data_IF_960157352295
#
_entry.id   IF_960157352295
#
_cell.length_a   1.000
_cell.length_b   1.000
_cell.length_c   1.000
_cell.angle_alpha   90.00
_cell.angle_beta   90.00
_cell.angle_gamma   90.00
#
_symmetry.space_group_name_H-M   'P 1'
#
loop_
_entity.id
_entity.type
_entity.pdbx_description
1 polymer ?
#
# COMPACT_ATOMS: atom_id res chain seq x y z
N UNK A 1 69.22 32.29 -9.41
CA UNK A 1 69.37 31.43 -8.13
C UNK A 1 68.16 31.32 -7.66
N UNK A 2 67.50 30.01 -7.78
CA UNK A 2 67.99 28.27 -8.36
C UNK A 2 66.28 27.74 -8.22
N UNK A 3 66.07 26.80 -9.69
CA UNK A 3 65.91 25.56 -9.10
C UNK A 3 65.28 24.78 -8.05
N UNK A 4 64.92 23.94 -8.39
CA UNK A 4 64.05 22.54 -9.39
C UNK A 4 63.33 22.22 -9.22
N UNK A 5 62.14 21.59 -9.66
CA UNK A 5 61.79 19.71 -10.08
C UNK A 5 60.21 20.00 -10.45
N UNK A 6 60.20 19.39 -11.37
CA UNK A 6 59.53 18.50 -12.75
C UNK A 6 59.50 17.20 -11.94
N UNK A 7 58.44 16.46 -12.95
CA UNK A 7 58.22 15.73 -13.85
C UNK A 7 56.61 15.78 -14.22
N UNK A 8 55.50 15.99 -15.13
CA UNK A 8 55.36 15.02 -16.57
C UNK A 8 54.84 14.00 -16.01
N UNK A 9 53.70 13.30 -16.73
CA UNK A 9 53.03 12.81 -17.93
C UNK A 9 51.94 13.14 -18.63
N UNK A 10 52.64 13.72 -19.62
CA UNK A 10 51.66 13.68 -21.39
C UNK A 10 51.28 11.97 -21.86
N UNK A 11 50.61 11.79 -22.58
CA UNK A 11 50.22 10.94 -23.47
C UNK A 11 48.67 10.76 -23.61
N UNK A 12 47.79 11.03 -24.69
CA UNK A 12 47.83 10.77 -26.05
C UNK A 12 47.93 9.18 -25.97
N UNK A 13 46.29 9.08 -26.89
CA UNK A 13 45.79 9.63 -28.09
C UNK A 13 44.83 8.47 -27.82
N UNK A 14 43.67 9.72 -28.90
CA UNK A 14 43.09 9.21 -30.50
C UNK A 14 42.17 7.99 -30.52
N UNK A 15 40.94 8.24 -30.33
CA UNK A 15 40.19 8.45 -31.74
C UNK A 15 40.01 6.82 -32.54
N UNK A 16 39.19 6.16 -32.67
CA UNK A 16 38.08 6.79 -33.77
C UNK A 16 36.38 5.90 -33.16
N UNK A 17 35.06 6.13 -32.92
CA UNK A 17 34.30 6.03 -33.89
C UNK A 17 33.95 4.52 -33.99
N UNK A 18 32.53 4.30 -33.32
CA UNK A 18 31.59 3.70 -34.58
C UNK A 18 30.28 3.90 -33.71
N UNK A 19 29.33 4.30 -35.01
CA UNK A 19 27.74 4.62 -34.78
C UNK A 19 26.55 3.29 -34.24
N UNK A 20 25.46 4.55 -33.49
CA UNK A 20 24.39 3.88 -33.64
C UNK A 20 23.49 2.72 -33.01
N UNK A 21 22.69 2.51 -32.35
CA UNK A 21 21.33 2.66 -32.52
C UNK A 21 20.52 2.20 -31.33
N UNK A 22 19.41 2.98 -31.22
CA UNK A 22 18.74 3.68 -29.46
C UNK A 22 18.29 2.22 -29.33
N UNK A 23 17.83 1.95 -27.76
CA UNK A 23 16.27 1.64 -27.02
C UNK A 23 16.22 2.24 -25.82
N UNK A 24 15.36 3.04 -25.43
CA UNK A 24 14.73 3.58 -24.43
C UNK A 24 13.63 2.79 -24.23
N UNK A 25 13.82 1.57 -23.50
CA UNK A 25 12.51 0.59 -22.95
C UNK A 25 11.93 1.36 -21.94
N UNK A 26 10.77 2.33 -22.69
CA UNK A 26 9.15 2.37 -21.98
C UNK A 26 8.15 1.60 -22.74
N UNK A 27 7.42 0.84 -21.69
CA UNK A 27 6.36 0.29 -22.46
C UNK A 27 6.46 -1.01 -22.55
N UNK A 28 5.86 -2.39 -22.46
CA UNK A 28 3.64 -2.06 -22.18
C UNK A 28 3.70 -3.48 -21.38
N UNK A 29 2.54 -2.78 -20.65
CA UNK A 29 1.92 -4.10 -19.93
C UNK A 29 0.79 -4.94 -21.36
N UNK A 30 1.05 -6.27 -21.96
CA UNK A 30 0.19 -6.95 -22.51
C UNK A 30 -0.66 -7.86 -22.01
N UNK A 31 -1.86 -7.94 -21.54
CA UNK A 31 -3.06 -8.53 -20.63
C UNK A 31 -2.72 -10.00 -21.94
N UNK A 32 -2.28 -11.51 -21.84
CA UNK A 32 -2.41 -12.49 -22.00
C UNK A 32 -4.20 -12.92 -22.22
N UNK A 33 -4.58 -12.41 -23.20
CA UNK A 33 -6.29 -12.38 -23.59
C UNK A 33 -5.52 -13.93 -24.09
N UNK A 34 -6.29 -14.86 -23.48
CA UNK A 34 -6.81 -16.52 -23.83
C UNK A 34 -7.58 -16.69 -24.73
N UNK A 35 -7.77 -17.34 -25.76
CA UNK A 35 -8.27 -17.47 -27.26
C UNK A 35 -9.08 -18.26 -26.48
N UNK A 36 -10.45 -18.00 -26.80
CA UNK A 36 -11.29 -19.35 -26.99
C UNK A 36 -11.20 -19.90 -28.48
N UNK A 37 -10.98 -21.16 -27.82
CA UNK A 37 -11.17 -22.51 -29.36
C UNK A 37 -10.24 -23.38 -29.02
N UNK A 38 -10.19 -24.30 -27.55
CA UNK A 38 -9.85 -25.37 -27.41
C UNK A 38 -10.97 -26.21 -26.72
N UNK A 39 -11.23 -26.51 -27.31
CA UNK A 39 -12.33 -27.61 -27.46
C UNK A 39 -11.88 -29.17 -27.45
N UNK A 40 -11.98 -30.04 -26.41
CA UNK A 40 -11.63 -31.16 -26.67
C UNK A 40 -10.83 -31.72 -26.84
N UNK A 41 -10.24 -32.45 -25.49
CA UNK A 41 -10.25 -33.56 -25.27
C UNK A 41 -10.00 -33.80 -23.71
N UNK A 42 -10.52 -34.58 -22.97
CA UNK A 42 -10.38 -35.42 -21.84
C UNK A 42 -9.68 -34.25 -20.30
N UNK A 43 -10.34 -34.38 -19.55
CA UNK A 43 -9.99 -34.35 -17.88
C UNK A 43 -10.60 -35.76 -17.22
N UNK A 44 -10.02 -36.34 -16.50
CA UNK A 44 -10.14 -35.81 -15.24
C UNK A 44 -9.44 -35.47 -13.87
N UNK A 45 -9.76 -34.40 -13.42
CA UNK A 45 -9.52 -33.98 -11.95
C UNK A 45 -8.54 -34.51 -10.99
N UNK A 46 -7.12 -33.45 -11.24
CA UNK A 46 -5.91 -33.36 -10.09
C UNK A 46 -6.14 -31.79 -9.32
N UNK A 47 -6.99 -31.26 -9.86
CA UNK A 47 -6.83 -29.67 -9.31
C UNK A 47 -8.03 -29.45 -8.96
N UNK A 48 -8.99 -29.41 -7.37
CA UNK A 48 -10.08 -29.02 -7.77
C UNK A 48 -9.77 -27.51 -8.35
N UNK A 49 -11.22 -27.10 -8.82
CA UNK A 49 -10.82 -25.53 -9.02
C UNK A 49 -11.27 -24.47 -7.72
N UNK A 50 -10.56 -23.75 -7.48
CA UNK A 50 -10.18 -22.93 -6.32
C UNK A 50 -11.03 -22.51 -5.05
N UNK A 51 -12.40 -22.80 -5.39
CA UNK A 51 -13.85 -21.97 -5.33
C UNK A 51 -14.52 -22.80 -4.38
N UNK A 52 -14.21 -24.57 -4.91
CA UNK A 52 -14.74 -25.66 -4.21
C UNK A 52 -14.15 -26.16 -2.88
N UNK A 53 -13.46 -25.09 -2.28
CA UNK A 53 -13.44 -25.65 -0.46
C UNK A 53 -14.33 -24.78 0.13
N UNK A 54 -15.08 -25.15 0.03
CA UNK A 54 -16.36 -24.66 1.29
C UNK A 54 -16.08 -25.55 2.47
N UNK A 55 -14.72 -25.11 3.06
CA UNK A 55 -14.83 -24.37 4.26
C UNK A 55 -15.41 -22.98 4.31
N UNK A 56 -16.41 -23.05 4.92
CA UNK A 56 -16.90 -21.56 5.48
C UNK A 56 -16.24 -20.84 6.28
N UNK A 57 -14.92 -20.80 6.45
CA UNK A 57 -13.93 -19.92 6.76
C UNK A 57 -14.22 -18.37 6.42
N UNK A 58 -15.10 -17.89 7.63
CA UNK A 58 -16.01 -16.73 7.85
C UNK A 58 -14.79 -15.47 6.70
N UNK A 59 -16.05 -15.36 5.86
CA UNK A 59 -15.62 -13.66 5.09
C UNK A 59 -15.07 -12.51 5.78
N UNK A 60 -15.37 -12.65 6.90
CA UNK A 60 -14.74 -11.28 7.91
C UNK A 60 -13.28 -11.61 7.78
N UNK A 61 -12.37 -12.52 7.69
CA UNK A 61 -11.45 -12.71 7.63
C UNK A 61 -10.98 -12.05 6.37
N UNK A 62 -11.17 -11.80 5.34
CA UNK A 62 -10.44 -11.38 4.27
C UNK A 62 -10.56 -9.94 4.13
N UNK A 63 -11.79 -9.37 4.80
CA UNK A 63 -11.95 -8.27 4.76
C UNK A 63 -12.49 -7.80 6.00
N UNK A 64 -12.99 -5.95 6.33
CA UNK A 64 -13.79 -5.61 7.14
C UNK A 64 -14.28 -4.39 7.69
N UNK A 65 -15.42 -4.20 7.47
CA UNK A 65 -15.91 -2.75 7.60
C UNK A 65 -16.68 -2.13 9.43
N UNK A 66 -15.59 -1.29 9.55
CA UNK A 66 -15.77 -0.64 10.85
C UNK A 66 -16.00 0.48 10.95
N UNK A 67 -17.45 1.12 11.95
CA UNK A 67 -17.45 2.79 11.74
C UNK A 67 -17.49 3.00 13.04
N UNK A 68 -16.30 3.85 13.82
CA UNK A 68 -16.68 4.67 14.92
C UNK A 68 -18.06 6.19 15.24
N UNK A 69 -18.59 6.16 15.53
CA UNK A 69 -19.19 7.11 16.20
C UNK A 69 -19.08 7.79 17.17
N UNK A 70 -18.51 9.81 17.20
CA UNK A 70 -18.16 10.06 18.20
C UNK A 70 -19.10 10.75 18.77
N UNK A 71 -19.59 10.52 19.94
CA UNK A 71 -20.80 11.83 20.49
C UNK A 71 -20.12 12.92 20.98
N UNK A 72 -21.03 13.90 21.16
CA UNK A 72 -20.39 15.34 21.52
C UNK A 72 -19.12 15.87 21.19
N UNK A 73 -18.88 15.53 19.83
CA UNK A 73 -17.41 16.15 19.06
C UNK A 73 -16.98 17.47 19.28
N UNK A 74 -18.36 18.59 18.98
CA UNK A 74 -17.86 19.98 19.79
C UNK A 74 -17.54 20.26 21.46
N UNK A 75 -17.61 19.13 22.31
CA UNK A 75 -17.43 19.24 23.79
C UNK A 75 -15.70 18.74 23.87
N UNK A 76 -15.15 18.18 22.98
CA UNK A 76 -13.79 17.24 23.20
C UNK A 76 -12.79 17.79 23.14
N UNK A 77 -12.17 18.51 23.85
CA UNK A 77 -11.02 19.34 24.03
C UNK A 77 -9.90 18.54 23.99
N UNK A 78 -9.83 17.07 23.94
CA UNK A 78 -8.40 16.10 24.16
C UNK A 78 -7.64 15.98 22.31
N UNK A 79 -6.37 16.13 22.47
CA UNK A 79 -5.59 16.19 21.25
C UNK A 79 -5.62 15.22 20.56
N UNK A 80 -6.01 14.09 21.34
CA UNK A 80 -5.85 12.84 20.50
C UNK A 80 -7.61 11.76 21.11
N UNK A 81 -7.66 11.50 19.94
CA UNK A 81 -9.21 10.47 19.96
C UNK A 81 -8.64 9.28 19.39
N UNK A 82 -8.94 8.02 19.95
CA UNK A 82 -8.65 6.66 19.82
C UNK A 82 -10.43 5.73 19.95
N UNK A 83 -10.15 4.72 18.63
CA UNK A 83 -11.33 4.19 18.64
C UNK A 83 -11.53 2.95 19.70
N UNK A 84 -12.39 1.78 20.21
CA UNK A 84 -12.01 0.49 20.39
C UNK A 84 -11.20 -0.49 19.42
N UNK A 85 -10.85 -1.39 19.69
CA UNK A 85 -10.29 -1.80 18.80
C UNK A 85 -11.00 -3.32 18.15
N UNK A 86 -10.98 -3.44 17.17
CA UNK A 86 -11.86 -4.23 15.91
C UNK A 86 -11.02 -5.07 15.55
N UNK A 87 -11.63 -6.35 15.09
CA UNK A 87 -11.33 -6.86 14.10
C UNK A 87 -11.63 -6.96 12.73
N UNK A 88 -10.33 -7.14 11.22
CA UNK A 88 -10.39 -7.17 10.14
C UNK A 88 -9.66 -7.42 9.39
N UNK A 89 -9.68 -8.40 8.26
CA UNK A 89 -8.87 -8.93 7.74
C UNK A 89 -7.73 -9.90 8.51
N UNK A 90 -8.28 -10.68 9.56
CA UNK A 90 -7.21 -11.49 10.35
C UNK A 90 -6.39 -10.24 11.09
N UNK A 91 -6.67 -9.09 11.18
CA UNK A 91 -5.75 -8.20 12.17
C UNK A 91 -6.87 -7.23 13.35
N UNK A 92 -6.04 -7.19 14.44
CA UNK A 92 -6.54 -6.27 15.13
C UNK A 92 -6.24 -4.98 14.72
N UNK A 93 -7.12 -3.78 14.54
CA UNK A 93 -6.95 -2.25 14.32
C UNK A 93 -7.25 -1.00 15.32
N UNK A 94 -7.24 -0.36 14.65
CA UNK A 94 -8.06 0.62 15.62
C UNK A 94 -7.48 2.09 14.96
N UNK A 95 -8.50 3.00 15.22
CA UNK A 95 -8.74 4.67 14.25
C UNK A 95 -8.54 5.72 15.22
N UNK A 96 -7.41 6.40 14.62
CA UNK A 96 -6.73 7.40 16.05
C UNK A 96 -7.21 8.73 14.95
N UNK A 97 -8.23 9.55 16.17
CA UNK A 97 -8.13 11.41 14.95
C UNK A 97 -7.40 12.59 15.89
N UNK A 98 -6.62 13.05 15.41
CA UNK A 98 -6.39 14.44 15.82
C UNK A 98 -7.52 15.52 15.77
N UNK A 99 -8.14 15.75 16.40
CA UNK A 99 -9.16 16.84 16.14
C UNK A 99 -8.48 18.43 15.57
N UNK A 100 -7.62 18.74 15.92
CA UNK A 100 -6.09 20.02 15.87
C UNK A 100 -5.30 20.14 14.48
N UNK A 101 -4.99 18.52 14.17
CA UNK A 101 -4.27 18.39 13.39
C UNK A 101 -3.24 17.81 14.30
N UNK A 102 -2.48 16.70 13.39
CA UNK A 102 -0.98 16.10 13.96
C UNK A 102 0.13 17.03 13.55
N UNK A 103 0.05 16.93 12.28
CA UNK A 103 1.61 18.07 11.89
C UNK A 103 1.30 18.97 11.07
N UNK A 104 -0.23 19.65 10.23
CA UNK A 104 -0.38 20.76 9.78
C UNK A 104 -1.93 20.93 10.77
N UNK A 105 -1.86 22.26 11.20
CA UNK A 105 -2.84 22.89 12.22
C UNK A 105 -3.93 23.64 11.73
N UNK A 106 -4.87 22.93 12.24
CA UNK A 106 -6.56 23.51 12.11
C UNK A 106 -6.75 22.54 10.71
N UNK A 107 -6.50 21.11 10.82
CA UNK A 107 -6.71 20.18 9.68
C UNK A 107 -7.81 19.09 10.61
N UNK A 108 -8.72 18.12 10.63
CA UNK A 108 -8.60 17.11 11.13
C UNK A 108 -7.54 16.25 10.31
N UNK A 109 -6.96 15.14 11.83
CA UNK A 109 -6.17 14.41 10.69
C UNK A 109 -6.95 13.08 11.32
N UNK A 110 -6.94 11.85 10.65
CA UNK A 110 -7.56 11.01 10.68
C UNK A 110 -6.44 9.21 10.26
N UNK A 111 -6.44 7.99 11.14
CA UNK A 111 -5.10 7.53 11.33
C UNK A 111 -6.34 5.76 10.86
N UNK A 112 -5.47 5.19 10.71
CA UNK A 112 -6.02 3.58 10.63
C UNK A 112 -4.26 2.75 11.02
N UNK A 113 -4.69 2.56 12.58
CA UNK A 113 -3.23 1.74 13.11
C UNK A 113 -3.68 0.52 13.85
N UNK A 114 -2.37 -0.29 12.99
CA UNK A 114 -2.43 -1.79 13.61
C UNK A 114 -2.23 -2.22 15.68
N UNK A 115 -2.88 -2.83 16.07
CA UNK A 115 -3.05 -3.14 17.99
C UNK A 115 -1.86 -4.11 18.09
N UNK A 116 -2.22 -5.27 17.55
CA UNK A 116 -1.15 -6.53 17.58
C UNK A 116 -0.24 -6.42 16.63
N UNK A 117 0.63 -5.12 16.36
CA UNK A 117 1.52 -5.34 15.85
C UNK A 117 3.02 -6.02 16.29
N UNK A 118 3.10 -6.12 17.54
CA UNK A 118 3.84 -6.71 18.51
C UNK A 118 3.71 -8.33 18.89
N UNK A 119 2.74 -8.79 18.03
CA UNK A 119 2.18 -10.36 18.28
C UNK A 119 2.54 -10.63 16.88
N UNK A 120 2.66 -9.93 15.72
CA UNK A 120 2.83 -11.02 14.59
C UNK A 120 4.30 -11.00 13.91
N UNK A 121 4.45 -11.94 13.51
CA UNK A 121 6.21 -12.41 13.08
C UNK A 121 6.82 -11.46 12.27
N UNK A 122 7.86 -11.07 12.70
CA UNK A 122 8.99 -10.14 12.02
C UNK A 122 9.40 -10.59 10.85
N UNK A 123 9.64 -9.96 9.83
CA UNK A 123 10.01 -9.96 8.68
C UNK A 123 8.95 -10.00 7.60
N UNK A 124 7.27 -9.90 7.48
CA UNK A 124 6.12 -10.30 6.61
C UNK A 124 6.47 -8.69 6.21
N UNK A 125 6.00 -8.93 5.22
CA UNK A 125 5.47 -7.67 4.20
C UNK A 125 3.71 -8.39 3.95
N UNK A 126 3.37 -6.62 4.71
CA UNK A 126 1.75 -6.69 4.96
C UNK A 126 1.24 -5.80 3.80
N UNK A 127 0.51 -6.56 2.66
CA UNK A 127 -0.68 -5.41 1.98
C UNK A 127 -1.75 -5.39 2.27
N UNK A 128 -2.30 -3.63 2.48
CA UNK A 128 -3.60 -3.36 3.06
C UNK A 128 -4.18 -2.46 1.81
N UNK A 129 -5.47 -2.71 1.68
CA UNK A 129 -5.70 -1.79 1.01
C UNK A 129 -6.75 -1.41 2.07
N UNK A 130 -7.80 -0.01 2.00
CA UNK A 130 -8.67 0.09 2.89
C UNK A 130 -9.28 1.95 1.97
N UNK A 131 -9.92 2.02 3.01
CA UNK A 131 -10.52 3.46 2.63
C UNK A 131 -11.20 4.01 4.21
N UNK A 132 -10.57 5.26 4.17
CA UNK A 132 -11.01 6.33 5.39
C UNK A 132 -12.16 6.90 5.15
N UNK A 133 -12.69 7.04 5.59
CA UNK A 133 -14.45 8.33 5.77
C UNK A 133 -14.94 8.88 6.59
N UNK A 134 -14.66 10.01 6.92
CA UNK A 134 -15.61 10.99 7.26
C UNK A 134 -16.88 10.79 7.18
N UNK A 135 -18.14 10.54 7.15
CA UNK A 135 -19.49 10.20 7.03
C UNK A 135 -19.67 11.13 7.59
N UNK A 136 -20.62 12.36 6.88
CA UNK A 136 -21.29 13.63 6.94
C UNK A 136 -23.22 13.11 7.39
N UNK A 137 -24.02 13.95 7.95
CA UNK A 137 -25.12 13.52 8.24
C UNK A 137 -26.08 13.87 6.61
N UNK A 138 -25.18 15.04 6.04
CA UNK A 138 -25.58 15.02 4.49
C UNK A 138 -24.61 13.78 4.04
N UNK A 139 -24.66 13.21 3.25
CA UNK A 139 -24.25 12.60 2.38
C UNK A 139 -23.72 12.55 1.41
N UNK A 140 -23.36 13.91 0.91
CA UNK A 140 -23.17 14.78 -0.31
C UNK A 140 -21.65 15.36 0.11
N UNK A 141 -21.47 15.69 1.38
CA UNK A 141 -20.26 15.59 2.29
C UNK A 141 -19.61 14.91 2.79
N UNK A 142 -19.92 14.13 2.55
CA UNK A 142 -19.04 12.42 3.52
C UNK A 142 -17.63 12.60 2.49
N UNK A 143 -16.75 12.36 3.18
CA UNK A 143 -15.35 12.72 2.12
C UNK A 143 -14.63 11.27 2.41
N UNK A 144 -14.37 10.29 1.23
CA UNK A 144 -14.27 8.87 1.39
C UNK A 144 -12.29 9.07 0.68
N UNK A 145 -11.35 8.70 1.32
CA UNK A 145 -9.96 8.70 1.29
C UNK A 145 -10.04 7.36 1.07
N UNK A 146 -9.30 6.43 -0.08
CA UNK A 146 -8.79 5.42 -0.49
C UNK A 146 -7.25 5.36 -0.68
N UNK A 147 -6.67 4.30 0.12
CA UNK A 147 -5.12 3.87 0.23
C UNK A 147 -5.23 2.90 0.03
N UNK A 148 -3.68 2.45 -0.47
CA UNK A 148 -2.69 1.36 -0.82
C UNK A 148 -1.76 1.22 0.12
N UNK A 149 -1.55 0.56 1.10
CA UNK A 149 -0.78 0.46 2.08
C UNK A 149 0.10 -0.89 2.33
N UNK A 150 0.97 -0.75 2.53
CA UNK A 150 2.21 -1.78 2.66
C UNK A 150 3.25 -1.26 4.38
N UNK A 151 2.72 -2.39 4.88
CA UNK A 151 3.20 -1.85 6.09
C UNK A 151 4.33 -3.46 6.15
N UNK A 152 5.83 -2.78 7.64
CA UNK A 152 6.32 -3.82 7.62
C UNK A 152 6.00 -4.10 9.31
N UNK A 153 6.70 -5.59 9.40
CA UNK A 153 6.70 -5.97 11.09
C UNK A 153 8.00 -6.31 11.42
#
# INVERSE_FOLDING_TARGET
MSETSNEDYRSGQSSEEDNLNGQISHSEALAEWRSSDQVENGFPSTWPPYWDIDDGSKHSELYGKHTWKIEKYSEISKPELRSDVFDAGGYKWYITIYPQGWDVCNHLALYLCLANHAELPPGCNHFVQYTLALVNKDPKKSIYLDFIGKFKI
#
